data_IF_094813893493
#
_entry.id   IF_094813893493
#
_cell.length_a   1.000
_cell.length_b   1.000
_cell.length_c   1.000
_cell.angle_alpha   90.00
_cell.angle_beta   90.00
_cell.angle_gamma   90.00
#
_symmetry.space_group_name_H-M   'P 1'
#
loop_
_entity.id
_entity.type
_entity.pdbx_description
1 polymer ?
#
# COMPACT_ATOMS: atom_id res chain seq x y z
N UNK A 1 -7.85 -11.28 25.51
CA UNK A 1 -6.35 -10.54 24.71
C UNK A 1 -6.43 -10.79 23.29
N UNK A 2 -6.82 -10.04 22.27
CA UNK A 2 -6.37 -10.09 21.06
C UNK A 2 -4.63 -10.09 20.84
N UNK A 3 -4.08 -10.92 19.55
CA UNK A 3 -2.86 -10.35 19.38
C UNK A 3 -2.84 -10.78 18.28
N UNK A 4 -2.49 -10.08 17.43
CA UNK A 4 -1.88 -10.25 15.99
C UNK A 4 -0.85 -9.84 15.52
N UNK A 5 0.12 -11.09 14.61
CA UNK A 5 1.00 -10.71 14.33
C UNK A 5 1.39 -10.76 13.08
N UNK A 6 2.48 -10.11 12.06
CA UNK A 6 2.39 -10.47 10.74
C UNK A 6 3.84 -10.82 10.49
N UNK A 7 3.73 -11.44 9.54
CA UNK A 7 4.88 -12.03 8.17
C UNK A 7 5.59 -11.94 7.16
N UNK A 8 6.16 -12.11 6.70
CA UNK A 8 6.58 -12.09 4.89
C UNK A 8 7.19 -13.13 4.60
N UNK A 9 7.20 -14.30 5.08
CA UNK A 9 7.66 -15.38 5.15
C UNK A 9 7.58 -16.27 6.02
N UNK A 10 6.64 -17.26 5.86
CA UNK A 10 5.95 -18.51 7.09
C UNK A 10 6.78 -19.09 7.63
N UNK A 11 8.07 -19.86 6.47
CA UNK A 11 8.98 -20.71 7.01
C UNK A 11 10.07 -20.10 8.21
N UNK A 12 9.95 -19.12 7.76
CA UNK A 12 10.73 -18.74 9.54
C UNK A 12 9.95 -18.65 10.27
N UNK A 13 8.92 -18.97 10.98
CA UNK A 13 8.27 -19.02 12.19
C UNK A 13 8.14 -20.09 12.69
N UNK A 14 8.95 -20.41 13.99
CA UNK A 14 8.69 -21.39 14.30
C UNK A 14 7.73 -22.25 14.41
N UNK A 15 7.48 -23.50 14.65
CA UNK A 15 6.29 -24.49 14.39
C UNK A 15 5.93 -24.33 15.49
N UNK A 16 5.60 -24.62 16.77
CA UNK A 16 5.18 -23.87 18.27
C UNK A 16 4.20 -23.12 18.44
N UNK A 17 4.73 -21.92 17.47
CA UNK A 17 4.31 -20.49 17.63
C UNK A 17 3.25 -20.66 16.30
N UNK A 18 3.32 -21.44 15.33
CA UNK A 18 2.71 -21.49 13.79
C UNK A 18 1.34 -22.33 14.28
N UNK A 19 1.72 -23.22 14.78
CA UNK A 19 0.46 -24.24 15.36
C UNK A 19 -0.48 -23.53 16.03
N UNK A 20 0.01 -22.60 16.60
CA UNK A 20 -1.08 -21.79 17.36
C UNK A 20 -1.92 -20.45 16.70
N UNK A 21 -1.30 -20.27 15.71
CA UNK A 21 -1.83 -19.12 14.83
C UNK A 21 -2.64 -19.97 13.71
N UNK A 22 -3.75 -18.34 13.25
CA UNK A 22 -4.31 -18.91 12.14
C UNK A 22 -4.30 -18.22 11.72
N UNK A 23 -3.63 -18.61 10.23
CA UNK A 23 -2.85 -18.14 9.21
C UNK A 23 -3.80 -17.13 7.74
N UNK A 24 -3.36 -15.67 7.51
CA UNK A 24 -4.45 -15.02 6.74
C UNK A 24 -3.53 -14.71 5.63
N UNK A 25 -3.45 -15.48 4.56
CA UNK A 25 -2.60 -15.06 3.39
C UNK A 25 -3.09 -13.66 2.42
N UNK A 26 -2.21 -12.44 2.60
CA UNK A 26 -1.97 -11.58 2.12
C UNK A 26 -1.58 -11.27 0.99
N UNK A 27 -2.39 -11.29 -0.34
CA UNK A 27 -1.90 -11.57 -1.55
C UNK A 27 -1.92 -9.62 -1.78
N UNK A 28 -0.55 -9.77 -3.05
CA UNK A 28 -0.16 -8.01 -3.50
C UNK A 28 -1.33 -7.55 -4.27
N UNK A 29 -1.58 -6.08 -5.01
CA UNK A 29 -2.22 -5.44 -5.23
C UNK A 29 -1.97 -5.40 -7.06
N UNK A 30 -3.15 -5.88 -7.73
CA UNK A 30 -3.28 -5.41 -9.13
C UNK A 30 -2.93 -3.80 -9.58
N UNK A 31 -2.53 -3.62 -10.48
CA UNK A 31 -2.53 -2.04 -10.95
C UNK A 31 -4.35 -0.89 -10.53
N UNK A 32 -5.18 -1.85 -10.80
CA UNK A 32 -6.09 -1.17 -10.55
C UNK A 32 -6.26 -0.86 -9.40
N UNK A 33 -6.13 -2.22 -8.09
CA UNK A 33 -6.47 -1.76 -6.94
C UNK A 33 -5.69 -0.84 -6.08
N UNK A 34 -3.77 -0.64 -6.65
CA UNK A 34 -3.12 0.38 -6.61
C UNK A 34 -3.96 1.08 -6.56
N UNK A 35 -4.52 1.86 -7.72
CA UNK A 35 -5.42 2.59 -8.65
C UNK A 35 -6.06 2.95 -7.26
N UNK A 36 -6.46 2.78 -7.18
CA UNK A 36 -8.24 2.46 -6.47
C UNK A 36 -7.59 3.15 -4.99
N UNK A 37 -6.68 2.27 -4.40
CA UNK A 37 -5.81 2.74 -2.81
C UNK A 37 -5.19 4.05 -3.03
N UNK A 38 -4.92 4.84 -4.07
CA UNK A 38 -3.91 5.90 -4.05
C UNK A 38 -4.49 6.73 -4.46
N UNK A 39 -6.06 7.03 -4.44
CA UNK A 39 -7.01 7.56 -5.32
C UNK A 39 -8.00 7.88 -3.53
N UNK A 40 -7.95 6.88 -2.90
CA UNK A 40 -9.25 6.97 -1.72
C UNK A 40 -8.06 7.24 -0.56
N UNK A 41 -7.03 6.51 -0.51
CA UNK A 41 -6.17 6.89 0.53
C UNK A 41 -5.08 7.59 0.64
N UNK A 42 -4.24 7.85 -0.57
CA UNK A 42 -2.85 8.14 -0.35
C UNK A 42 -2.97 9.34 -0.83
N UNK A 43 -3.60 9.84 -1.86
CA UNK A 43 -3.51 11.10 -2.48
C UNK A 43 -3.94 11.80 -1.38
N UNK A 44 -4.95 11.75 -0.28
CA UNK A 44 -5.85 12.31 0.35
C UNK A 44 -4.64 12.83 1.80
N UNK A 45 -3.91 11.03 2.23
CA UNK A 45 -3.79 11.16 3.27
C UNK A 45 -1.66 12.20 3.14
N UNK A 46 -1.10 12.76 2.18
CA UNK A 46 -0.08 13.10 1.47
C UNK A 46 -0.65 14.51 1.25
N UNK A 47 -1.84 15.01 1.12
CA UNK A 47 -2.21 16.47 0.58
C UNK A 47 -2.26 16.63 2.25
N UNK A 48 -2.92 15.85 2.92
CA UNK A 48 -3.36 16.20 4.43
C UNK A 48 -2.18 16.40 5.55
N UNK A 49 -1.12 15.60 5.03
CA UNK A 49 0.41 15.59 5.68
C UNK A 49 1.03 16.99 5.46
N UNK A 50 1.01 17.59 3.69
CA UNK A 50 1.43 18.59 3.51
C UNK A 50 0.67 19.74 3.54
N UNK A 51 -0.40 19.71 4.40
CA UNK A 51 -0.64 21.20 3.96
C UNK A 51 -2.08 21.48 2.99
N UNK A 52 -2.00 20.86 2.41
CA UNK A 52 -2.51 20.87 0.82
C UNK A 52 -4.40 20.74 0.73
N UNK A 53 -4.68 21.49 0.53
CA UNK A 53 -6.71 21.35 0.28
C UNK A 53 -6.60 21.21 -1.41
N UNK A 54 -7.73 20.24 -1.35
CA UNK A 54 -7.86 19.45 -2.83
C UNK A 54 -8.03 20.40 -3.63
N UNK A 55 -8.15 21.63 -3.85
CA UNK A 55 -8.41 22.62 -4.99
C UNK A 55 -6.92 23.23 -4.97
N UNK A 56 -6.10 22.96 -4.50
CA UNK A 56 -4.53 23.01 -5.28
C UNK A 56 -3.79 22.54 -5.61
N UNK A 57 -4.14 20.90 -5.70
CA UNK A 57 -3.40 19.80 -6.66
C UNK A 57 -4.30 18.83 -6.74
N UNK A 58 -4.38 19.24 -8.34
CA UNK A 58 -5.33 17.89 -9.32
C UNK A 58 -3.92 16.96 -10.12
N UNK A 59 -4.31 15.74 -9.19
CA UNK A 59 -3.64 14.48 -9.76
C UNK A 59 -4.50 13.75 -10.91
N UNK A 60 -3.99 13.90 -12.13
CA UNK A 60 -4.89 12.78 -12.95
C UNK A 60 -4.49 11.28 -13.15
N UNK A 61 -5.48 11.31 -12.97
CA UNK A 61 -5.32 9.45 -13.62
C UNK A 61 -4.90 8.23 -14.02
N UNK A 62 -4.33 9.43 -15.47
CA UNK A 62 -3.05 8.67 -15.87
C UNK A 62 -1.81 9.03 -15.80
N UNK A 63 -1.57 10.11 -14.87
CA UNK A 63 -0.03 10.11 -14.22
C UNK A 63 -0.17 9.40 -13.19
N UNK A 64 -1.30 8.84 -12.76
CA UNK A 64 -1.31 7.72 -11.49
C UNK A 64 -0.83 6.46 -12.11
N UNK A 65 -1.79 6.28 -13.43
CA UNK A 65 -1.41 4.77 -13.81
C UNK A 65 -0.07 4.72 -14.19
N UNK A 66 0.53 5.92 -15.04
CA UNK A 66 1.87 5.83 -15.80
C UNK A 66 2.61 6.14 -14.59
N UNK A 67 2.57 6.41 -13.32
CA UNK A 67 3.57 6.21 -12.14
C UNK A 67 3.44 4.94 -11.46
N UNK A 68 2.29 4.00 -11.68
CA UNK A 68 2.23 2.74 -10.93
C UNK A 68 3.08 1.87 -11.72
N UNK A 69 2.88 1.75 -13.20
CA UNK A 69 3.38 1.15 -14.23
C UNK A 69 4.77 1.00 -14.90
N UNK A 70 5.48 2.39 -14.64
CA UNK A 70 6.72 3.10 -14.68
C UNK A 70 7.68 2.64 -13.70
N UNK A 71 7.24 3.15 -12.49
CA UNK A 71 8.00 3.29 -10.88
C UNK A 71 7.80 2.45 -9.81
N UNK A 72 6.46 1.68 -10.00
CA UNK A 72 5.97 0.92 -9.00
C UNK A 72 6.31 -0.37 -8.97
N UNK A 73 7.26 -1.08 -8.87
CA UNK A 73 7.53 -2.74 -9.47
C UNK A 73 7.40 -3.67 -8.37
N UNK A 74 6.62 -3.34 -7.16
CA UNK A 74 6.38 -3.68 -6.29
C UNK A 74 4.95 -4.62 -6.02
N UNK A 75 4.61 -5.27 -5.05
CA UNK A 75 2.92 -6.16 -4.35
C UNK A 75 2.36 -5.35 -4.09
N UNK A 76 3.43 -4.01 -3.42
CA UNK A 76 2.67 -3.49 -2.27
C UNK A 76 2.29 -1.90 -3.07
N UNK A 77 2.33 -0.82 -1.88
CA UNK A 77 1.90 0.45 -2.42
C UNK A 77 2.95 1.46 -1.69
N UNK A 78 3.83 0.91 -1.24
CA UNK A 78 5.26 1.84 -0.22
C UNK A 78 5.71 2.71 -1.18
N UNK A 79 6.24 1.97 -2.56
CA UNK A 79 6.83 2.82 -3.40
C UNK A 79 6.16 3.79 -3.69
N UNK A 80 4.89 3.30 -4.25
CA UNK A 80 3.58 4.32 -5.30
C UNK A 80 3.53 5.61 -3.96
N UNK A 81 2.93 5.22 -2.52
CA UNK A 81 3.06 6.01 -1.37
C UNK A 81 4.06 7.29 -1.64
N UNK A 82 5.71 7.11 -1.53
CA UNK A 82 7.04 7.71 -1.74
C UNK A 82 6.70 8.51 -2.56
N UNK A 83 6.37 8.04 -3.86
CA UNK A 83 6.19 9.05 -5.23
C UNK A 83 5.25 9.94 -4.87
N UNK A 84 4.50 9.58 -4.51
CA UNK A 84 3.20 10.63 -4.27
C UNK A 84 3.53 12.32 -3.24
N UNK A 85 4.22 11.32 -2.19
CA UNK A 85 4.84 12.60 -1.20
C UNK A 85 5.87 13.01 -1.42
N UNK A 86 6.53 12.34 -2.66
CA UNK A 86 7.96 14.07 -3.33
C UNK A 86 7.32 14.47 -3.94
#
# INVERSE_FOLDING_TARGET
>A
VLFICTANIIDTIPEPLRDRMEMIDMSGYVAEEKLAIAKQYLVPQALKDSGLEHDQVHIKDDSLHMLIKSYCRESGVRNLQKHIEK
#
